data_IF_147107099909
#
_entry.id   IF_147107099909
#
_cell.length_a   1.000
_cell.length_b   1.000
_cell.length_c   1.000
_cell.angle_alpha   90.00
_cell.angle_beta   90.00
_cell.angle_gamma   90.00
#
_symmetry.space_group_name_H-M   'P 1'
#
loop_
_entity.id
_entity.type
_entity.pdbx_description
1 polymer ?
#
# COMPACT_ATOMS: atom_id res chain seq x y z
N UNK A 1 5.44 13.01 14.57
CA UNK A 1 4.40 12.84 14.02
C UNK A 1 4.44 11.04 14.41
N UNK A 2 3.30 10.73 15.88
CA UNK A 2 3.09 9.59 16.27
C UNK A 2 2.40 8.31 15.65
N UNK A 3 3.18 8.13 14.78
CA UNK A 3 2.42 6.87 14.07
C UNK A 3 1.68 5.71 15.03
N UNK A 4 0.35 5.61 15.11
CA UNK A 4 0.35 4.47 15.74
C UNK A 4 -0.65 3.65 14.99
N UNK A 5 0.37 2.70 14.65
CA UNK A 5 0.13 1.24 13.71
C UNK A 5 -0.25 0.56 14.56
N UNK A 6 -1.06 -0.04 14.53
CA UNK A 6 -1.64 -1.26 15.30
C UNK A 6 -0.92 -2.41 14.98
N UNK A 7 0.03 -3.26 15.62
CA UNK A 7 1.04 -4.38 15.55
C UNK A 7 0.78 -5.54 14.82
N UNK A 8 -0.94 -5.97 15.24
CA UNK A 8 -1.63 -6.82 14.64
C UNK A 8 -2.11 -6.73 13.45
N UNK A 9 -1.74 -5.99 12.91
CA UNK A 9 -2.15 -5.67 11.25
C UNK A 9 -1.20 -6.06 10.30
N UNK A 10 -0.35 -5.96 10.96
CA UNK A 10 1.43 -6.16 10.05
C UNK A 10 1.78 -7.45 10.30
N UNK A 11 2.00 -8.32 9.06
CA UNK A 11 3.06 -9.60 8.84
C UNK A 11 4.43 -9.07 8.54
N UNK A 12 4.72 -7.76 8.67
CA UNK A 12 5.92 -7.41 8.84
C UNK A 12 6.89 -6.61 9.54
N UNK A 13 8.36 -6.60 9.49
CA UNK A 13 9.00 -5.78 11.26
C UNK A 13 8.00 -4.21 10.55
N UNK A 14 7.57 -3.42 11.93
CA UNK A 14 7.47 -2.11 11.86
C UNK A 14 8.04 -1.10 11.29
N UNK A 15 9.85 -1.80 11.60
CA UNK A 15 10.80 -0.61 10.71
C UNK A 15 10.86 -0.83 9.50
N UNK A 16 10.84 -2.25 8.87
CA UNK A 16 10.48 -2.06 7.88
C UNK A 16 9.11 -1.75 7.21
N UNK A 17 8.05 -1.30 7.32
CA UNK A 17 6.94 -0.62 7.49
C UNK A 17 7.37 0.90 7.21
N UNK A 18 7.72 1.20 8.15
CA UNK A 18 7.89 2.76 8.53
C UNK A 18 8.97 3.05 7.29
N UNK A 19 10.15 2.23 6.62
CA UNK A 19 10.82 2.48 6.05
C UNK A 19 10.21 2.76 4.77
N UNK A 20 9.74 1.73 4.22
CA UNK A 20 8.90 2.13 2.99
C UNK A 20 7.85 3.06 2.83
N UNK A 21 7.11 3.64 3.94
CA UNK A 21 6.15 4.51 4.02
C UNK A 21 6.80 5.73 3.50
N UNK A 22 8.15 5.92 4.12
CA UNK A 22 8.98 6.70 4.13
C UNK A 22 9.51 7.37 2.88
N UNK A 23 9.75 5.71 2.40
CA UNK A 23 10.48 5.55 1.00
C UNK A 23 9.08 6.20 -0.51
N UNK A 24 8.57 5.62 0.02
CA UNK A 24 6.63 6.27 -0.75
C UNK A 24 6.78 7.20 -0.88
N UNK A 25 6.72 8.23 0.24
CA UNK A 25 6.69 9.41 0.29
C UNK A 25 7.58 10.23 -0.19
N UNK A 26 8.73 9.91 -0.05
CA UNK A 26 9.69 10.39 -0.75
C UNK A 26 9.57 10.50 -2.59
N UNK A 27 9.26 9.09 -2.95
CA UNK A 27 9.25 9.15 -4.29
C UNK A 27 7.81 9.79 -4.92
N UNK A 28 7.03 9.87 -3.69
CA UNK A 28 5.74 10.58 -4.24
C UNK A 28 6.11 12.17 -4.72
N UNK A 29 6.79 12.93 -3.64
CA UNK A 29 6.75 14.16 -3.86
C UNK A 29 8.28 14.01 -5.16
N UNK A 30 8.74 13.45 -5.94
CA UNK A 30 9.17 14.04 -6.93
C UNK A 30 8.43 13.36 -8.49
N UNK A 31 7.95 12.16 -7.97
CA UNK A 31 7.21 11.57 -9.00
C UNK A 31 5.51 11.54 -8.99
N UNK A 32 4.93 12.75 -8.53
CA UNK A 32 3.23 13.25 -8.26
C UNK A 32 2.31 12.33 -9.69
N UNK A 33 2.61 12.16 -10.37
CA UNK A 33 2.25 11.71 -11.94
C UNK A 33 2.08 10.38 -11.62
N UNK A 34 2.87 9.42 -10.37
CA UNK A 34 2.72 7.86 -10.71
C UNK A 34 1.81 7.45 -9.82
N UNK A 35 1.15 6.73 -10.74
CA UNK A 35 -0.14 6.18 -10.28
C UNK A 35 0.05 4.86 -8.98
N UNK A 36 1.17 4.56 -9.31
CA UNK A 36 1.27 2.73 -8.70
C UNK A 36 2.15 3.35 -7.33
N UNK A 37 2.64 4.16 -7.34
CA UNK A 37 3.87 5.25 -6.49
C UNK A 37 2.37 5.80 -5.09
N UNK A 38 1.60 6.48 -5.75
CA UNK A 38 0.33 7.14 -5.11
C UNK A 38 -0.45 6.07 -4.25
N UNK A 39 -0.59 4.96 -5.09
CA UNK A 39 -1.54 4.08 -4.79
C UNK A 39 -0.51 3.29 -3.61
N UNK A 40 0.73 3.13 -3.10
CA UNK A 40 1.39 2.44 -2.57
C UNK A 40 1.48 3.32 -1.57
N UNK A 41 1.57 4.49 -1.40
CA UNK A 41 1.73 5.47 -0.48
C UNK A 41 0.06 5.40 0.75
N UNK A 42 -0.48 6.26 -0.44
CA UNK A 42 -2.64 5.75 0.22
C UNK A 42 -2.50 4.37 0.93
N UNK A 43 -2.17 3.16 0.24
CA UNK A 43 -2.52 2.00 1.08
C UNK A 43 -1.45 1.80 2.64
N UNK A 44 -0.68 2.55 2.79
CA UNK A 44 0.87 2.36 3.98
C UNK A 44 -0.02 3.50 4.13
N UNK A 45 -0.76 4.27 4.17
CA UNK A 45 -1.20 5.30 5.16
C UNK A 45 -2.62 5.48 5.81
N UNK A 46 -3.41 4.03 5.09
CA UNK A 46 -4.54 3.70 5.67
C UNK A 46 -4.05 2.38 6.32
N UNK A 47 -2.83 1.62 6.09
CA UNK A 47 -2.63 0.84 7.51
C UNK A 47 -1.88 1.46 8.93
N UNK A 48 -1.73 2.66 8.77
CA UNK A 48 -0.92 3.57 9.49
C UNK A 48 -1.94 4.49 9.82
N UNK A 49 -3.61 4.16 9.84
CA UNK A 49 -4.69 5.11 10.21
C UNK A 49 -4.38 6.69 10.10
N UNK A 50 -3.52 6.95 9.02
CA UNK A 50 -3.69 7.96 8.91
C UNK A 50 -4.70 8.76 7.63
N UNK A 51 -5.63 7.57 7.44
CA UNK A 51 -6.75 8.40 6.97
C UNK A 51 -7.64 6.80 6.87
N UNK A 52 -9.06 6.86 6.55
CA UNK A 52 -9.99 6.09 6.87
C UNK A 52 -10.51 5.17 5.83
N UNK A 53 -10.25 6.31 4.55
CA UNK A 53 -10.56 5.38 2.93
C UNK A 53 -9.62 4.47 2.70
N UNK A 54 -10.64 3.39 2.10
CA UNK A 54 -9.83 2.25 1.79
C UNK A 54 -9.03 2.71 0.35
N UNK A 55 -8.16 2.13 -0.29
CA UNK A 55 -7.28 2.70 -1.60
C UNK A 55 -7.95 2.27 -2.59
N UNK A 56 -8.15 0.82 -2.72
CA UNK A 56 -9.26 0.34 -4.10
C UNK A 56 -10.33 0.39 -4.04
N UNK A 57 -11.44 0.22 -3.27
CA UNK A 57 -12.49 0.45 -2.77
C UNK A 57 -13.11 1.66 -2.90
N UNK A 58 -12.64 2.62 -1.95
CA UNK A 58 -12.97 3.93 -1.38
C UNK A 58 -14.03 4.41 -0.49
N UNK A 59 -13.97 2.69 0.48
CA UNK A 59 -14.66 2.63 1.90
C UNK A 59 -14.26 2.80 2.51
N UNK A 60 -15.23 4.15 3.30
CA UNK A 60 -14.45 4.46 4.89
C UNK A 60 -14.85 3.46 5.57
N UNK A 61 -13.92 2.87 6.05
CA UNK A 61 -13.30 1.47 7.54
C UNK A 61 -11.88 1.67 7.56
N UNK A 62 -11.89 1.25 9.46
CA UNK A 62 -10.36 1.47 9.54
C UNK A 62 -9.60 0.22 9.43
N UNK A 63 -8.45 0.02 8.99
CA UNK A 63 -7.73 -0.85 8.34
C UNK A 63 -7.48 -1.76 9.53
N UNK A 64 -8.29 -2.74 9.60
CA UNK A 64 -7.99 -4.04 10.48
C UNK A 64 -8.01 -5.17 9.95
N UNK A 65 -7.11 -6.45 9.63
CA UNK A 65 -6.82 -7.79 9.07
C UNK A 65 -7.35 -7.83 8.16
N UNK A 66 -8.66 -7.75 8.33
CA UNK A 66 -10.36 -8.29 7.64
C UNK A 66 -10.30 -7.53 6.41
N UNK A 67 -10.15 -6.18 6.95
CA UNK A 67 -9.90 -4.58 5.84
C UNK A 67 -9.41 -5.09 5.10
N UNK A 68 -7.82 -5.22 5.42
CA UNK A 68 -6.50 -5.35 4.48
C UNK A 68 -6.69 -6.01 3.34
N UNK A 69 -7.00 -7.34 3.87
CA UNK A 69 -7.15 -8.68 3.00
C UNK A 69 -8.52 -8.48 1.45
N UNK A 70 -10.09 -8.06 2.46
CA UNK A 70 -11.14 -7.58 1.12
C UNK A 70 -10.36 -6.47 0.65
N UNK A 71 -9.22 -5.71 0.74
CA UNK A 71 -9.02 -4.48 -0.39
C UNK A 71 -7.78 -5.09 -0.76
N UNK A 72 -7.11 -6.01 -0.73
CA UNK A 72 -5.87 -6.98 -1.14
C UNK A 72 -7.03 -7.60 -2.33
N UNK A 73 -7.90 -8.05 -2.04
CA UNK A 73 -8.59 -8.68 -3.06
C UNK A 73 -9.32 -8.24 -4.06
N UNK A 74 -9.71 -7.22 -3.65
CA UNK A 74 -11.01 -5.87 -4.60
C UNK A 74 -9.45 -5.67 -5.65
N UNK A 75 -8.36 -5.13 -5.28
CA UNK A 75 -7.18 -4.90 -5.90
C UNK A 75 -6.98 -5.80 -7.26
N UNK A 76 -6.78 -7.18 -6.75
CA UNK A 76 -6.42 -7.87 -7.38
C UNK A 76 -7.16 -8.44 -8.51
N UNK A 77 -8.91 -8.18 -8.44
CA UNK A 77 -10.03 -8.40 -8.86
C UNK A 77 -10.00 -7.16 -10.24
N UNK A 78 -9.47 -6.08 -9.76
CA UNK A 78 -9.56 -5.18 -11.05
C UNK A 78 -8.00 -5.54 -11.68
N UNK A 79 -6.76 -6.14 -11.37
CA UNK A 79 -5.31 -6.42 -11.67
C UNK A 79 -5.80 -7.46 -12.91
N UNK A 80 -6.94 -9.30 -12.06
CA UNK A 80 -7.08 -9.91 -13.39
C UNK A 80 -8.01 -9.91 -14.07
N UNK A 81 -8.64 -8.84 -13.80
CA UNK A 81 -9.61 -8.04 -14.53
C UNK A 81 -11.17 -9.04 -14.20
N UNK A 82 -11.75 -9.30 -12.99
CA UNK A 82 -13.37 -10.17 -12.60
C UNK A 82 -14.14 -9.63 -13.01
N UNK A 83 -15.17 -10.28 -13.09
CA UNK A 83 -16.40 -9.11 -13.33
C UNK A 83 -17.05 -8.41 -12.48
N UNK A 84 -16.82 -8.63 -10.68
CA UNK A 84 -17.12 -7.71 -9.94
C UNK A 84 -16.18 -6.89 -9.55
N UNK A 85 -14.62 -6.67 -10.31
CA UNK A 85 -14.02 -5.40 -9.50
C UNK A 85 -14.50 -4.68 -9.77
N UNK A 86 -13.55 -3.83 -8.81
CA UNK A 86 -14.43 -2.12 -8.61
C UNK A 86 -14.16 -1.25 -9.85
N UNK A 87 -15.07 -0.76 -10.06
CA UNK A 87 -15.23 0.50 -11.33
C UNK A 87 -14.34 1.54 -11.08
N UNK A 88 -13.65 2.09 -12.31
CA UNK A 88 -13.42 3.62 -12.13
C UNK A 88 -11.58 3.54 -11.62
N UNK A 89 -11.53 2.50 -11.38
CA UNK A 89 -9.82 2.12 -10.75
C UNK A 89 -8.95 1.49 -11.75
N UNK A 90 -7.68 2.59 -11.41
CA UNK A 90 -6.97 2.13 -12.72
C UNK A 90 -6.33 0.80 -12.80
N UNK A 91 -5.80 -0.17 -13.57
CA UNK A 91 -4.59 -1.49 -13.13
C UNK A 91 -3.80 -0.81 -12.39
N UNK A 92 -3.04 0.54 -12.97
CA UNK A 92 -1.78 0.31 -12.18
C UNK A 92 -2.14 0.71 -11.05
N UNK A 93 -2.95 1.27 -10.56
CA UNK A 93 -3.60 1.70 -9.39
C UNK A 93 -3.55 0.27 -8.36
N UNK A 94 -4.34 -0.28 -9.18
CA UNK A 94 -4.53 -1.51 -8.20
C UNK A 94 -3.58 -2.56 -8.00
N UNK A 95 -2.19 -2.38 -9.00
CA UNK A 95 -1.50 -3.01 -9.05
C UNK A 95 -0.80 -2.27 -7.57
N UNK A 96 -0.68 -1.26 -6.97
CA UNK A 96 0.33 -0.66 -6.04
C UNK A 96 -0.55 -0.47 -4.99
N UNK A 97 -1.86 -0.93 -4.98
CA UNK A 97 -2.57 -1.59 -3.68
C UNK A 97 -2.39 -2.78 -3.65
N UNK A 98 -2.68 -3.75 -4.66
CA UNK A 98 -2.41 -5.03 -4.31
C UNK A 98 -0.77 -5.43 -3.92
N UNK A 99 0.46 -4.80 -4.14
CA UNK A 99 1.93 -5.06 -3.91
C UNK A 99 1.96 -5.04 -2.33
N UNK A 100 1.67 -3.65 -2.02
CA UNK A 100 1.56 -2.78 -1.01
C UNK A 100 0.92 -3.77 0.19
N UNK A 101 -0.19 -4.13 0.24
CA UNK A 101 -1.05 -4.27 0.85
C UNK A 101 -1.07 -6.26 1.40
N UNK A 102 -0.47 -6.83 -0.01
CA UNK A 102 -0.23 -8.26 0.05
C UNK A 102 1.39 -8.24 0.72
N UNK A 103 2.25 -7.34 0.68
CA UNK A 103 3.75 -7.35 1.54
C UNK A 103 2.88 -6.96 2.91
N UNK A 104 2.53 -5.52 3.28
CA UNK A 104 1.80 -5.89 4.47
C UNK A 104 1.25 -6.53 5.45
N UNK A 105 0.66 -7.41 4.58
CA UNK A 105 0.13 -8.93 5.50
C UNK A 105 0.97 -9.96 5.45
N UNK A 106 2.56 -9.96 4.85
CA UNK A 106 3.81 -10.94 5.05
C UNK A 106 3.26 -12.15 3.50
N UNK A 107 2.05 -12.26 2.73
CA UNK A 107 1.72 -12.76 1.82
C UNK A 107 2.85 -12.53 0.30
N UNK A 108 3.51 -11.67 0.54
CA UNK A 108 4.57 -11.40 -0.19
C UNK A 108 6.04 -10.72 0.48
N UNK A 109 7.29 -11.41 -0.41
CA UNK A 109 8.26 -11.14 0.38
C UNK A 109 8.41 -10.24 -0.08
N UNK A 110 8.49 -9.38 -1.14
CA UNK A 110 8.72 -8.46 -1.99
C UNK A 110 8.36 -6.85 -1.80
N UNK A 111 9.49 -6.20 -1.71
CA UNK A 111 9.11 -4.46 -1.23
C UNK A 111 8.03 -4.30 -2.41
N UNK A 112 6.80 -3.38 -2.11
CA UNK A 112 6.06 -2.58 -2.94
C UNK A 112 7.13 -1.75 -3.93
N UNK A 113 7.63 -0.96 -2.79
CA UNK A 113 8.75 -0.12 -3.53
C UNK A 113 10.34 -0.66 -2.87
N UNK A 114 10.94 -0.12 -3.79
CA UNK A 114 12.59 -0.55 -3.60
C UNK A 114 12.77 0.60 -2.62
N UNK A 115 13.70 0.73 -1.35
CA UNK A 115 14.36 1.06 -0.52
C UNK A 115 15.68 1.25 -1.62
N UNK A 116 15.80 2.74 -1.40
CA UNK A 116 16.72 3.39 -1.98
C UNK A 116 18.33 2.82 -1.66
N UNK A 117 18.94 1.78 -2.05
CA UNK A 117 20.24 1.42 -1.55
C UNK A 117 21.43 2.94 -1.93
N UNK A 118 21.63 3.15 -0.81
CA UNK A 118 22.46 4.48 -0.39
C UNK A 118 23.50 4.12 -1.78
N UNK A 119 23.63 5.29 -2.70
CA UNK A 119 24.37 5.35 -3.63
C UNK A 119 25.69 5.93 -2.90
N UNK A 120 26.56 5.01 -2.14
CA UNK A 120 27.81 5.41 -1.65
C UNK A 120 28.39 6.14 -2.93
N UNK A 121 28.95 7.27 -3.00
CA UNK A 121 29.65 8.25 -3.64
C UNK A 121 30.60 7.27 -3.96
N UNK A 122 31.78 7.08 -4.77
CA UNK A 122 32.90 6.67 -5.14
C UNK A 122 33.37 7.64 -6.47
#
# INVERSE_FOLDING_TARGET
>A
MDVRVPLDNLGVPLVDFAAVLTEAARRWQTEQGDRYVGAVLTSLQWVAQLHTSAPATGRTVVAGPDAIAREQMAADAVVYGWPDAPAGVSREWALGVAAALGWVRGVSPTYPIRLGGSRRAA
#
